data_IF_770870918477
#
_entry.id   IF_770870918477
#
_cell.length_a   1.000
_cell.length_b   1.000
_cell.length_c   1.000
_cell.angle_alpha   90.00
_cell.angle_beta   90.00
_cell.angle_gamma   90.00
#
_symmetry.space_group_name_H-M   'P 1'
#
loop_
_entity.id
_entity.type
_entity.pdbx_description
1 polymer ?
#
# COMPACT_ATOMS: atom_id res chain seq x y z
N UNK A 1 -45.50 64.53 -8.27
CA UNK A 1 -44.32 64.06 -9.35
C UNK A 1 -43.16 63.22 -9.11
N UNK A 2 -43.80 61.61 -9.18
CA UNK A 2 -43.06 61.17 -10.59
C UNK A 2 -41.58 60.38 -9.68
N UNK A 3 -42.15 58.76 -9.58
CA UNK A 3 -41.07 57.35 -9.81
C UNK A 3 -39.10 57.67 -9.95
N UNK A 4 -38.90 56.97 -8.86
CA UNK A 4 -37.96 55.70 -9.46
C UNK A 4 -37.87 54.51 -8.38
N UNK A 5 -37.72 53.81 -9.29
CA UNK A 5 -38.09 52.58 -8.44
C UNK A 5 -36.77 51.87 -8.97
N UNK A 6 -35.70 51.04 -7.78
CA UNK A 6 -34.07 50.36 -8.53
C UNK A 6 -34.45 49.75 -7.27
N UNK A 7 -35.50 48.11 -7.44
CA UNK A 7 -34.95 46.85 -7.28
C UNK A 7 -33.49 46.78 -7.41
N UNK A 8 -32.04 46.95 -6.47
CA UNK A 8 -31.11 45.92 -6.74
C UNK A 8 -31.27 45.03 -6.67
N UNK A 9 -31.12 43.62 -7.30
CA UNK A 9 -31.39 42.37 -7.46
C UNK A 9 -29.40 42.63 -7.86
N UNK A 10 -28.83 42.26 -6.39
CA UNK A 10 -27.79 41.76 -6.40
C UNK A 10 -27.78 40.76 -5.00
N UNK A 11 -28.79 39.81 -5.05
CA UNK A 11 -28.52 38.33 -6.52
C UNK A 11 -27.10 37.93 -5.49
N UNK A 12 -27.41 37.05 -4.58
CA UNK A 12 -27.02 35.34 -4.20
C UNK A 12 -25.54 34.85 -4.72
N UNK A 13 -24.86 36.04 -5.32
CA UNK A 13 -23.31 35.37 -6.02
C UNK A 13 -22.11 35.88 -5.30
N UNK A 14 -22.29 36.42 -4.42
CA UNK A 14 -21.30 37.02 -3.68
C UNK A 14 -20.94 35.87 -2.56
N UNK A 15 -22.40 35.46 -1.84
CA UNK A 15 -22.53 34.00 -0.93
C UNK A 15 -21.99 33.03 -1.59
N UNK A 16 -22.42 32.53 -2.51
CA UNK A 16 -21.94 31.53 -3.66
C UNK A 16 -20.76 31.27 -4.20
N UNK A 17 -20.04 32.22 -4.38
CA UNK A 17 -18.83 32.05 -4.82
C UNK A 17 -17.47 32.46 -3.55
N UNK A 18 -17.71 32.36 -2.35
CA UNK A 18 -17.43 32.09 -0.72
C UNK A 18 -17.70 30.89 -0.75
N UNK A 19 -18.88 30.77 -0.65
CA UNK A 19 -19.36 29.13 -0.30
C UNK A 19 -18.26 28.35 -1.50
N UNK A 20 -18.55 28.35 -2.53
CA UNK A 20 -17.70 27.68 -3.53
C UNK A 20 -15.77 27.89 -3.39
N UNK A 21 -15.65 28.78 -2.87
CA UNK A 21 -14.05 28.51 -2.77
C UNK A 21 -14.13 28.23 -1.34
N UNK A 22 -14.81 27.82 -0.06
CA UNK A 22 -14.66 26.99 0.87
C UNK A 22 -14.80 25.07 0.65
N UNK A 23 -16.25 25.38 -0.43
CA UNK A 23 -16.44 24.11 -0.72
C UNK A 23 -15.10 23.39 -1.64
N UNK A 24 -14.21 24.30 -2.55
CA UNK A 24 -13.37 23.78 -2.94
C UNK A 24 -12.16 23.89 -1.91
N UNK A 25 -12.25 24.29 -1.15
CA UNK A 25 -11.07 24.22 -0.52
C UNK A 25 -11.11 22.32 0.56
N UNK A 26 -12.34 22.90 0.99
CA UNK A 26 -13.09 21.88 1.73
C UNK A 26 -12.98 20.36 1.02
N UNK A 27 -13.21 20.49 -0.39
CA UNK A 27 -13.02 19.26 -1.80
C UNK A 27 -11.50 19.09 -1.82
N UNK A 28 -10.87 19.53 -1.63
CA UNK A 28 -9.44 20.15 -1.44
C UNK A 28 -8.78 19.11 -0.23
N UNK A 29 -9.01 20.05 0.68
CA UNK A 29 -9.18 19.39 1.82
C UNK A 29 -9.51 17.70 2.15
N UNK A 30 -10.41 17.28 1.75
CA UNK A 30 -11.75 15.92 0.95
C UNK A 30 -11.12 14.79 0.62
N UNK A 31 -10.65 15.65 -0.55
CA UNK A 31 -9.58 14.57 -1.47
C UNK A 31 -8.14 13.75 -0.79
N UNK A 32 -7.87 14.55 0.23
CA UNK A 32 -6.80 13.95 1.04
C UNK A 32 -7.29 12.57 1.73
N UNK A 33 -8.85 12.23 1.72
CA UNK A 33 -9.21 10.76 2.76
C UNK A 33 -9.58 10.01 1.36
N UNK A 34 -8.78 10.29 0.02
CA UNK A 34 -9.07 8.94 -0.84
C UNK A 34 -7.96 7.87 -0.82
N UNK A 35 -8.15 6.88 0.09
CA UNK A 35 -8.34 5.12 -0.14
C UNK A 35 -7.33 4.34 0.67
N UNK A 36 -7.62 4.07 1.78
CA UNK A 36 -6.91 3.05 2.29
C UNK A 36 -6.34 1.87 1.71
N UNK A 37 -7.08 1.43 0.32
CA UNK A 37 -6.30 0.82 -0.26
C UNK A 37 -6.50 0.67 -1.89
N UNK A 38 -5.60 0.20 -2.42
CA UNK A 38 -5.70 0.33 -4.36
C UNK A 38 -6.56 -0.70 -4.57
N UNK A 39 -6.36 -2.40 -3.59
CA UNK A 39 -6.90 -3.36 -3.43
C UNK A 39 -7.35 -3.71 -2.18
N UNK A 40 -8.35 -4.39 -2.08
CA UNK A 40 -8.78 -4.38 -0.72
C UNK A 40 -9.64 -6.07 -0.85
N UNK A 41 -9.00 -7.22 -0.90
CA UNK A 41 -9.91 -8.56 -0.30
C UNK A 41 -10.76 -8.63 1.00
N UNK A 42 -11.59 -9.22 1.18
CA UNK A 42 -12.20 -10.17 2.34
C UNK A 42 -12.07 -8.79 3.54
N UNK A 43 -12.01 -7.50 3.49
CA UNK A 43 -12.57 -6.24 4.13
C UNK A 43 -13.62 -5.63 3.64
N UNK A 44 -14.41 -5.24 5.13
CA UNK A 44 -15.05 -4.58 5.16
C UNK A 44 -14.80 -3.04 5.28
N UNK A 45 -14.29 -2.18 4.71
CA UNK A 45 -14.06 -0.21 4.82
C UNK A 45 -14.96 0.42 5.60
N UNK A 46 -14.79 0.75 6.36
CA UNK A 46 -15.72 2.15 6.65
C UNK A 46 -14.44 3.24 7.19
N UNK A 47 -13.98 4.17 7.01
CA UNK A 47 -13.35 4.66 6.78
C UNK A 47 -12.26 4.77 7.01
N UNK A 48 -11.09 4.43 8.03
CA UNK A 48 -10.12 4.20 8.59
C UNK A 48 -9.89 2.65 9.07
N UNK A 49 -11.05 2.56 8.87
CA UNK A 49 -11.23 1.00 10.00
C UNK A 49 -11.70 0.23 9.11
N UNK A 50 -10.64 -1.37 8.82
CA UNK A 50 -10.64 -2.32 8.19
C UNK A 50 -11.07 -3.17 9.23
N UNK A 51 -12.07 -4.14 8.43
CA UNK A 51 -12.83 -5.12 9.62
C UNK A 51 -12.70 -6.86 8.65
N UNK A 52 -11.94 -7.40 8.90
CA UNK A 52 -11.29 -8.99 8.24
C UNK A 52 -13.31 -9.72 8.31
N UNK A 53 -13.83 -9.96 7.23
CA UNK A 53 -14.60 -10.78 6.77
C UNK A 53 -14.33 -12.43 6.15
N UNK A 54 -13.38 -12.12 5.85
CA UNK A 54 -13.50 -13.63 5.17
C UNK A 54 -13.43 -14.73 6.09
N UNK A 55 -13.03 -16.32 5.45
CA UNK A 55 -13.41 -17.66 6.10
C UNK A 55 -12.04 -17.58 7.12
N UNK A 56 -11.21 -17.52 7.42
CA UNK A 56 -10.16 -17.97 8.19
C UNK A 56 -9.81 -19.28 8.18
N UNK A 57 -10.13 -20.30 7.28
CA UNK A 57 -10.02 -21.72 7.43
C UNK A 57 -8.53 -22.41 6.88
N UNK A 58 -8.08 -21.59 6.10
CA UNK A 58 -6.92 -21.54 4.79
C UNK A 58 -5.87 -20.64 5.38
N UNK A 59 -4.59 -20.78 5.21
CA UNK A 59 -3.27 -19.94 5.17
C UNK A 59 -3.36 -18.54 3.59
N UNK A 60 -4.52 -19.57 2.75
CA UNK A 60 -5.10 -18.98 1.66
C UNK A 60 -5.69 -17.89 1.65
N UNK A 61 -6.07 -17.70 2.97
CA UNK A 61 -8.04 -17.11 3.28
C UNK A 61 -7.69 -15.64 3.72
N UNK A 62 -6.50 -14.89 3.30
CA UNK A 62 -5.34 -13.85 3.77
C UNK A 62 -6.24 -12.76 3.11
N UNK A 63 -7.02 -11.55 4.34
CA UNK A 63 -7.06 -10.54 3.73
C UNK A 63 -6.08 -9.65 3.47
N UNK A 64 -5.82 -9.29 2.76
CA UNK A 64 -4.53 -8.24 2.04
C UNK A 64 -5.66 -6.70 1.87
N UNK A 65 -5.09 -5.72 2.42
CA UNK A 65 -4.97 -4.34 2.02
C UNK A 65 -3.87 -3.77 1.98
N UNK A 66 -3.78 -2.39 0.39
CA UNK A 66 -2.64 -1.80 0.70
C UNK A 66 -2.80 -0.69 0.05
N UNK A 67 -1.72 -0.26 0.32
CA UNK A 67 -2.36 1.64 -0.03
C UNK A 67 -2.53 1.99 -1.06
N UNK A 68 -2.35 3.42 -1.60
CA UNK A 68 -2.96 3.27 -3.20
C UNK A 68 -1.21 3.83 -4.16
N UNK A 69 -0.52 4.42 -2.85
CA UNK A 69 0.69 5.26 -3.01
C UNK A 69 1.73 4.32 -2.49
N UNK A 70 3.02 4.54 -2.87
CA UNK A 70 3.89 3.94 -2.05
C UNK A 70 4.69 4.76 -0.82
N UNK A 71 5.05 4.88 -0.44
CA UNK A 71 6.03 5.27 0.90
C UNK A 71 6.92 6.57 -0.13
N UNK A 72 7.29 7.72 0.20
CA UNK A 72 8.07 8.23 -0.32
C UNK A 72 8.58 9.40 0.55
N UNK A 73 9.62 10.06 0.89
CA UNK A 73 10.34 11.27 1.38
C UNK A 73 10.18 12.39 2.08
N UNK A 74 8.54 12.32 2.06
CA UNK A 74 7.36 13.00 2.46
C UNK A 74 6.25 12.42 3.30
N UNK A 75 5.92 11.00 2.82
CA UNK A 75 4.97 9.90 3.42
C UNK A 75 5.82 8.66 3.51
N UNK A 76 6.76 9.04 4.07
CA UNK A 76 7.29 7.43 4.53
C UNK A 76 7.42 6.68 6.18
N UNK A 77 6.49 6.67 6.63
CA UNK A 77 5.85 6.38 7.96
C UNK A 77 4.10 6.25 8.17
N UNK A 78 3.38 5.17 8.20
CA UNK A 78 2.03 4.61 8.93
C UNK A 78 2.15 4.01 10.46
N UNK A 79 0.76 4.31 10.79
CA UNK A 79 0.27 3.67 11.80
C UNK A 79 -0.97 2.51 11.76
N UNK A 80 -0.84 1.14 12.73
CA UNK A 80 -1.89 0.56 12.27
C UNK A 80 -2.54 0.27 14.07
N UNK A 81 -3.79 0.60 14.48
CA UNK A 81 -4.52 0.62 15.83
C UNK A 81 -4.63 -0.74 15.51
N UNK A 82 -4.74 -1.79 16.39
CA UNK A 82 -5.92 -3.09 16.89
C UNK A 82 -6.54 -2.55 17.75
N UNK A 83 -7.91 -2.52 16.36
CA UNK A 83 -9.03 -2.25 17.45
C UNK A 83 -9.90 -3.45 18.35
N UNK A 84 -9.37 -4.63 17.53
CA UNK A 84 -10.17 -6.20 17.90
C UNK A 84 -9.23 -7.28 17.55
N UNK A 85 -8.44 -7.44 18.31
CA UNK A 85 -7.56 -8.88 18.17
C UNK A 85 -8.23 -10.15 17.20
N UNK A 86 -9.17 -10.40 17.38
CA UNK A 86 -9.96 -11.27 16.87
C UNK A 86 -9.81 -12.53 17.61
N UNK A 87 -9.61 -13.87 17.19
CA UNK A 87 -9.78 -14.95 17.79
C UNK A 87 -8.33 -15.34 17.74
N UNK A 88 -7.49 -15.33 16.77
CA UNK A 88 -6.06 -15.48 17.04
C UNK A 88 -5.10 -13.81 16.41
N UNK A 89 -5.07 -13.42 16.15
CA UNK A 89 -4.92 -11.76 16.20
C UNK A 89 -3.47 -11.98 15.00
N UNK A 90 -3.99 -12.74 13.98
CA UNK A 90 -3.16 -12.94 12.72
C UNK A 90 -3.11 -11.38 12.12
N UNK A 91 -2.75 -10.83 12.61
CA UNK A 91 -2.77 -9.10 12.04
C UNK A 91 -0.94 -9.43 11.55
N UNK A 92 -0.79 -8.83 10.60
CA UNK A 92 0.82 -8.04 9.70
C UNK A 92 0.17 -6.57 9.64
N UNK A 93 1.56 -5.53 9.80
CA UNK A 93 1.75 -4.55 9.44
C UNK A 93 2.97 -4.60 8.40
N UNK A 94 2.87 -3.97 7.06
CA UNK A 94 4.42 -3.73 6.71
C UNK A 94 4.32 -3.15 5.37
N UNK A 95 5.41 -3.72 4.31
CA UNK A 95 5.62 -3.35 2.77
C UNK A 95 5.42 -4.03 1.50
N UNK A 96 4.99 -4.10 0.69
CA UNK A 96 4.96 -4.70 -0.48
C UNK A 96 5.28 -4.13 -1.57
N UNK A 97 5.30 -5.05 -2.37
CA UNK A 97 5.44 -4.28 -4.42
C UNK A 97 4.19 -4.06 -4.46
N UNK A 98 4.06 -3.97 -5.70
CA UNK A 98 2.62 -2.94 -6.05
C UNK A 98 1.87 -4.21 -6.45
N UNK A 99 1.97 -5.27 -7.45
CA UNK A 99 1.74 -6.73 -7.72
C UNK A 99 1.72 -7.52 -6.52
N UNK A 100 1.70 -7.50 -4.98
CA UNK A 100 1.49 -8.27 -3.95
C UNK A 100 1.07 -9.49 -4.25
N UNK A 101 1.06 -11.09 -4.12
CA UNK A 101 -0.08 -11.93 -4.00
C UNK A 101 -1.49 -11.40 -3.17
N UNK A 102 -2.28 -11.46 -3.71
CA UNK A 102 -3.25 -11.38 -2.79
C UNK A 102 -3.89 -12.25 -1.79
N UNK A 103 -3.37 -13.53 -1.78
CA UNK A 103 -3.81 -14.61 -0.77
C UNK A 103 -2.66 -15.15 -0.10
N UNK A 104 -1.36 -13.99 0.09
CA UNK A 104 -0.45 -14.15 0.74
C UNK A 104 -0.38 -12.94 1.93
N UNK A 105 -0.39 -13.35 3.37
CA UNK A 105 0.19 -12.52 4.24
C UNK A 105 1.51 -11.74 3.83
N UNK A 106 1.49 -9.99 4.32
CA UNK A 106 2.61 -9.42 4.35
C UNK A 106 3.83 -10.05 4.82
N UNK A 107 5.13 -9.90 3.95
CA UNK A 107 6.07 -10.77 4.18
C UNK A 107 6.37 -12.18 4.04
N UNK A 108 5.45 -12.97 3.68
CA UNK A 108 5.56 -13.87 3.36
C UNK A 108 6.07 -14.37 1.71
N UNK A 109 5.85 -13.69 1.24
CA UNK A 109 6.30 -13.17 -0.49
C UNK A 109 7.35 -12.36 -0.81
N UNK A 110 8.21 -12.68 -1.76
CA UNK A 110 9.25 -11.88 -2.54
C UNK A 110 9.08 -10.33 -2.70
N UNK A 111 9.60 -9.39 -2.27
CA UNK A 111 9.31 -8.05 -2.45
C UNK A 111 8.34 -7.33 -1.43
N UNK A 112 8.62 -8.13 -0.08
CA UNK A 112 7.36 -7.29 0.94
C UNK A 112 8.52 -7.43 2.05
N UNK A 113 8.19 -7.08 3.18
CA UNK A 113 8.73 -7.12 4.48
C UNK A 113 7.44 -7.15 5.56
N UNK A 114 7.59 -7.41 6.86
CA UNK A 114 6.19 -7.61 7.22
C UNK A 114 6.38 -7.45 8.91
N UNK A 115 5.75 -7.29 9.86
CA UNK A 115 6.03 -7.19 11.27
C UNK A 115 4.42 -8.07 12.07
N UNK A 116 4.30 -8.82 12.29
CA UNK A 116 3.36 -10.10 12.88
C UNK A 116 2.72 -9.89 14.35
N UNK A 117 1.99 -9.78 14.59
CA UNK A 117 0.85 -9.22 15.92
C UNK A 117 1.29 -10.16 16.65
N UNK A 118 0.94 -11.53 16.19
CA UNK A 118 0.53 -12.87 16.61
C UNK A 118 1.66 -13.50 17.09
N UNK A 119 3.04 -13.31 16.68
CA UNK A 119 4.35 -14.10 17.33
C UNK A 119 5.39 -13.23 17.41
N UNK A 120 5.28 -11.96 16.87
CA UNK A 120 6.26 -10.66 17.13
C UNK A 120 7.87 -10.80 16.22
N UNK A 121 7.39 -11.80 15.59
CA UNK A 121 8.60 -12.29 14.14
C UNK A 121 8.22 -10.80 13.49
N UNK A 122 9.34 -11.03 12.22
CA UNK A 122 9.44 -10.22 11.31
C UNK A 122 9.52 -11.35 10.21
N UNK A 123 8.63 -10.93 8.90
CA UNK A 123 9.01 -11.68 7.89
C UNK A 123 9.15 -10.99 6.42
N UNK A 124 10.11 -11.97 5.93
CA UNK A 124 10.89 -11.02 4.65
C UNK A 124 11.29 -12.08 3.43
N UNK A 125 10.05 -11.77 2.45
CA UNK A 125 9.97 -12.73 1.70
C UNK A 125 9.88 -14.20 1.04
N UNK A 126 9.40 -14.43 2.71
CA UNK A 126 9.47 -16.10 3.06
C UNK A 126 8.42 -16.19 3.83
N UNK A 127 8.04 -17.42 3.51
CA UNK A 127 6.84 -17.88 4.83
C UNK A 127 7.57 -18.43 6.52
N UNK A 128 8.63 -17.89 6.60
CA UNK A 128 8.86 -18.38 7.40
C UNK A 128 9.59 -16.97 8.14
N UNK A 129 9.05 -16.91 9.06
CA UNK A 129 9.61 -15.39 10.08
C UNK A 129 10.85 -15.43 10.93
N UNK A 130 11.51 -14.29 11.92
CA UNK A 130 12.34 -14.66 12.67
C UNK A 130 12.43 -13.53 13.53
N UNK A 131 12.80 -13.97 14.64
CA UNK A 131 12.45 -13.43 16.20
C UNK A 131 12.81 -11.62 15.38
N UNK A 132 12.10 -10.78 16.41
CA UNK A 132 12.09 -9.50 16.20
C UNK A 132 11.51 -8.28 17.63
N UNK A 133 10.27 -8.65 17.65
CA UNK A 133 9.48 -7.66 18.35
C UNK A 133 9.03 -8.54 19.51
N UNK A 134 8.40 -8.37 20.38
CA UNK A 134 7.32 -8.66 21.45
C UNK A 134 5.88 -8.79 19.89
N UNK A 135 4.75 -10.18 21.14
CA UNK A 135 3.82 -9.71 20.31
C UNK A 135 2.83 -8.60 20.51
N UNK A 136 1.82 -8.14 19.75
CA UNK A 136 1.23 -6.77 19.90
C UNK A 136 -0.46 -7.70 20.40
N UNK A 137 -1.33 -6.73 20.86
CA UNK A 137 -2.33 -6.81 21.50
C UNK A 137 -3.13 -5.70 21.02
N UNK A 138 -4.79 -6.07 21.35
CA UNK A 138 -6.15 -4.96 21.21
C UNK A 138 -5.43 -3.81 22.23
N UNK A 139 -5.99 -2.79 21.88
CA UNK A 139 -5.10 -1.43 21.51
C UNK A 139 -3.89 -1.28 21.50
N UNK A 140 -2.67 -1.93 21.00
CA UNK A 140 -1.67 -1.76 20.58
C UNK A 140 -1.68 -1.00 19.12
N UNK A 141 -0.93 0.12 19.19
CA UNK A 141 -0.23 1.17 17.42
C UNK A 141 0.79 0.17 17.35
N UNK A 142 0.31 -0.55 16.07
CA UNK A 142 1.89 -0.77 15.04
C UNK A 142 2.11 -0.06 14.15
N UNK A 143 3.58 0.53 14.19
CA UNK A 143 4.38 1.22 13.38
C UNK A 143 4.97 0.73 12.00
N UNK A 144 5.10 1.17 11.28
CA UNK A 144 5.95 0.60 9.67
C UNK A 144 6.42 1.88 9.29
N UNK A 145 7.90 2.15 8.43
CA UNK A 145 8.16 3.11 7.71
C UNK A 145 9.42 2.75 7.30
N UNK A 146 10.02 4.06 6.03
CA UNK A 146 11.46 3.75 4.99
C UNK A 146 12.59 4.52 6.15
N UNK A 147 13.91 4.41 6.53
CA UNK A 147 14.78 5.37 6.85
C UNK A 147 15.17 5.29 5.03
N UNK A 148 15.20 6.76 3.99
CA UNK A 148 15.34 7.16 3.27
C UNK A 148 16.37 7.72 3.42
N UNK A 149 17.97 7.56 2.22
CA UNK A 149 18.84 8.12 2.00
C UNK A 149 18.51 9.63 1.96
N UNK A 150 19.37 10.48 2.10
CA UNK A 150 18.83 11.69 1.65
C UNK A 150 19.16 12.46 0.07
N UNK A 151 20.27 11.09 -0.86
CA UNK A 151 19.89 11.47 -2.18
C UNK A 151 18.59 10.28 -3.05
N UNK A 152 18.15 9.90 -2.20
CA UNK A 152 16.75 8.84 -2.81
C UNK A 152 16.07 9.35 -3.42
N UNK A 153 15.73 8.96 -4.85
CA UNK A 153 15.27 9.20 -6.17
C UNK A 153 14.49 8.41 -6.74
N UNK A 154 13.22 8.08 -6.03
CA UNK A 154 12.29 7.13 -6.74
C UNK A 154 12.10 6.93 -8.51
N UNK A 155 12.66 5.92 -8.88
CA UNK A 155 12.92 5.88 -10.39
C UNK A 155 11.33 5.83 -10.96
N UNK A 156 11.17 6.88 -11.00
CA UNK A 156 9.92 7.02 -11.62
C UNK A 156 9.32 8.97 -11.44
N UNK A 157 9.72 9.92 -10.33
CA UNK A 157 8.90 10.96 -10.38
C UNK A 157 8.98 12.10 -11.49
N UNK A 158 10.41 11.40 -12.21
CA UNK A 158 10.66 12.61 -13.81
C UNK A 158 9.97 12.43 -15.20
N UNK A 159 8.73 11.60 -14.77
CA UNK A 159 8.23 10.89 -16.02
C UNK A 159 6.92 11.77 -16.65
N UNK A 160 6.01 12.52 -15.20
CA UNK A 160 4.83 12.58 -15.39
C UNK A 160 4.55 14.28 -15.40
N UNK A 161 5.94 15.21 -16.17
CA UNK A 161 5.91 16.41 -16.85
C UNK A 161 6.32 16.34 -18.02
N UNK A 162 5.82 15.92 -19.37
CA UNK A 162 6.18 15.99 -20.75
C UNK A 162 4.92 14.78 -21.45
N UNK A 163 3.88 14.76 -21.52
CA UNK A 163 3.15 14.06 -22.01
C UNK A 163 3.31 15.05 -23.48
N UNK A 164 3.93 14.92 -24.44
CA UNK A 164 3.61 15.93 -25.63
C UNK A 164 3.06 14.66 -26.79
N UNK A 165 1.42 15.14 -27.62
CA UNK A 165 1.05 13.97 -27.98
C UNK A 165 1.31 13.68 -29.78
N UNK A 166 2.95 14.23 -30.17
CA UNK A 166 3.12 14.31 -31.12
C UNK A 166 4.71 13.87 -32.07
N UNK A 167 4.85 12.91 -31.44
CA UNK A 167 5.82 11.93 -31.96
C UNK A 167 5.96 10.31 -31.66
N UNK A 168 5.27 9.33 -32.83
CA UNK A 168 5.43 8.49 -32.74
C UNK A 168 5.68 8.14 -34.18
N UNK A 169 5.94 8.60 -34.94
CA UNK A 169 6.50 7.86 -36.35
C UNK A 169 6.91 6.45 -36.54
N UNK A 170 6.18 5.33 -36.98
CA UNK A 170 6.73 4.25 -37.11
C UNK A 170 8.54 4.24 -37.72
N UNK A 171 9.30 3.51 -36.89
CA UNK A 171 10.18 3.23 -37.60
C UNK A 171 10.59 1.23 -38.13
N UNK A 172 10.37 1.58 -39.35
CA UNK A 172 10.37 -0.04 -40.01
C UNK A 172 11.35 -1.04 -40.00
N UNK A 173 11.29 -2.26 -39.58
CA UNK A 173 12.23 -3.18 -39.89
C UNK A 173 11.28 -4.74 -39.61
N UNK A 174 12.00 -5.01 -41.57
CA UNK A 174 10.94 -5.89 -41.47
C UNK A 174 11.07 -7.58 -40.87
N UNK A 175 10.36 -8.17 -40.80
CA UNK A 175 10.92 -9.87 -40.83
C UNK A 175 9.29 -10.75 -39.90
N UNK A 176 8.33 -11.21 -41.07
CA UNK A 176 7.58 -12.43 -41.55
C UNK A 176 7.38 -13.53 -40.18
N UNK A 177 5.31 -12.95 -40.29
CA UNK A 177 4.89 -13.94 -39.83
C UNK A 177 5.31 -15.56 -40.37
N UNK A 178 5.31 -16.34 -38.87
CA UNK A 178 4.41 -17.64 -39.29
C UNK A 178 4.18 -18.11 -38.30
N UNK A 179 2.52 -18.40 -37.92
CA UNK A 179 1.50 -19.10 -37.19
C UNK A 179 1.73 -20.66 -37.80
N UNK A 180 2.20 -21.64 -36.50
CA UNK A 180 1.82 -23.13 -36.79
C UNK A 180 2.00 -23.94 -35.28
N UNK A 181 0.74 -23.94 -34.75
CA UNK A 181 -0.02 -25.02 -34.50
C UNK A 181 0.56 -26.10 -33.02
N UNK A 182 -0.51 -26.32 -31.92
CA UNK A 182 -0.61 -27.89 -31.22
C UNK A 182 -0.01 -29.01 -31.06
N UNK A 183 0.53 -29.10 -29.60
CA UNK A 183 0.50 -29.98 -28.77
C UNK A 183 1.31 -31.25 -28.98
N UNK A 184 2.12 -31.79 -28.27
CA UNK A 184 2.32 -33.18 -27.67
C UNK A 184 2.68 -33.01 -26.26
N UNK A 185 2.01 -34.52 -25.40
CA UNK A 185 2.49 -34.47 -24.10
C UNK A 185 4.07 -35.43 -24.08
N UNK A 186 4.62 -35.21 -22.74
CA UNK A 186 5.32 -36.19 -22.21
C UNK A 186 6.14 -36.14 -21.36
N UNK A 187 6.07 -36.34 -20.07
CA UNK A 187 6.51 -37.20 -18.78
C UNK A 187 7.09 -35.91 -18.04
N UNK A 188 7.48 -36.22 -16.47
CA UNK A 188 8.06 -35.47 -15.23
C UNK A 188 9.28 -35.37 -14.95
N UNK A 189 9.99 -34.48 -14.70
CA UNK A 189 10.93 -34.30 -13.74
C UNK A 189 10.86 -33.37 -13.13
N UNK A 190 10.67 -33.51 -11.76
CA UNK A 190 10.19 -32.45 -10.77
C UNK A 190 11.82 -32.19 -10.48
N UNK A 191 12.49 -30.88 -10.71
CA UNK A 191 13.58 -30.33 -10.33
C UNK A 191 12.94 -29.39 -9.65
N UNK A 192 13.57 -29.75 -8.11
CA UNK A 192 13.75 -28.57 -6.85
C UNK A 192 14.14 -27.35 -7.50
N UNK A 193 14.64 -26.79 -8.15
CA UNK A 193 15.26 -25.79 -8.30
C UNK A 193 15.45 -24.38 -6.97
N UNK A 194 15.78 -24.80 -6.30
CA UNK A 194 15.96 -23.41 -5.24
C UNK A 194 16.36 -22.36 -6.53
N UNK A 195 15.70 -21.20 -6.12
CA UNK A 195 15.91 -19.82 -6.82
C UNK A 195 17.19 -19.54 -6.42
N UNK A 196 18.32 -19.91 -7.18
CA UNK A 196 19.75 -18.56 -6.65
C UNK A 196 19.33 -17.64 -6.79
N UNK A 197 19.71 -16.87 -5.40
CA UNK A 197 19.45 -15.87 -5.17
C UNK A 197 20.46 -14.55 -6.34
N UNK A 198 19.57 -14.36 -7.22
CA UNK A 198 20.43 -13.05 -8.00
C UNK A 198 20.65 -12.07 -7.13
N UNK A 199 22.01 -11.99 -6.93
CA UNK A 199 22.39 -10.41 -6.42
C UNK A 199 22.08 -9.27 -7.29
N UNK A 200 20.96 -8.95 -7.19
CA UNK A 200 20.42 -7.36 -7.93
C UNK A 200 20.79 -6.51 -6.93
N UNK A 201 21.49 -5.75 -7.78
CA UNK A 201 22.16 -4.33 -7.41
C UNK A 201 20.84 -3.35 -7.06
N UNK A 202 19.99 -3.63 -6.60
CA UNK A 202 19.53 -2.70 -6.12
C UNK A 202 19.11 -2.40 -5.28
N UNK A 203 18.55 -0.66 -5.34
CA UNK A 203 18.90 0.39 -4.26
C UNK A 203 18.26 -0.31 -2.99
N UNK A 204 19.17 0.00 -1.96
CA UNK A 204 18.77 -0.59 -0.30
C UNK A 204 18.01 0.22 0.85
N UNK A 205 16.59 0.34 1.58
CA UNK A 205 17.13 1.28 2.09
C UNK A 205 16.36 0.58 3.65
N UNK A 206 16.35 1.20 4.98
CA UNK A 206 16.22 0.74 6.07
C UNK A 206 14.95 1.03 6.37
N UNK A 207 14.20 -0.43 6.18
CA UNK A 207 12.69 -0.55 6.86
C UNK A 207 12.59 -0.58 8.64
N UNK A 208 12.14 0.28 9.06
CA UNK A 208 11.75 0.40 10.31
C UNK A 208 10.36 -0.02 11.36
N UNK A 209 10.48 -0.40 12.39
CA UNK A 209 9.19 -0.73 12.80
C UNK A 209 8.62 -0.52 14.53
N UNK A 210 7.35 0.19 14.55
CA UNK A 210 7.47 0.58 16.04
C UNK A 210 6.57 -0.04 16.63
N UNK A 211 5.82 0.06 18.12
CA UNK A 211 4.78 -0.67 18.92
C UNK A 211 4.65 0.69 19.58
N UNK A 212 3.74 1.34 20.11
CA UNK A 212 3.61 2.44 20.58
C UNK A 212 4.24 3.90 20.56
N UNK A 213 5.10 3.74 19.53
CA UNK A 213 6.14 5.11 18.85
C UNK A 213 7.59 4.90 19.85
N UNK A 214 7.64 3.51 20.05
CA UNK A 214 8.81 2.89 20.53
C UNK A 214 9.15 2.10 19.10
N UNK A 215 10.56 1.93 18.79
CA UNK A 215 11.06 1.69 17.60
C UNK A 215 11.37 0.04 18.50
N UNK A 216 11.07 -1.09 17.23
CA UNK A 216 11.27 -2.27 17.74
C UNK A 216 12.69 -2.99 16.91
N UNK A 217 12.80 -2.75 15.82
CA UNK A 217 14.01 -2.96 15.13
C UNK A 217 13.68 -1.84 13.72
N UNK A 218 14.72 -2.58 13.09
CA UNK A 218 15.07 -2.45 11.17
C UNK A 218 15.16 -3.53 10.48
N UNK A 219 14.88 -3.30 9.31
CA UNK A 219 15.67 -3.98 8.49
C UNK A 219 15.95 -3.54 7.15
N UNK A 220 17.02 -3.77 7.05
CA UNK A 220 17.60 -3.17 4.78
C UNK A 220 16.97 -4.60 4.20
N UNK A 221 16.44 -3.82 3.07
CA UNK A 221 15.81 -4.39 2.03
C UNK A 221 15.81 -3.50 0.74
N UNK A 222 15.88 -4.30 -0.22
CA UNK A 222 16.21 -4.25 -1.73
C UNK A 222 14.52 -3.46 -1.75
N UNK A 223 14.63 -2.37 -2.76
CA UNK A 223 13.65 -1.81 -3.04
C UNK A 223 12.76 -2.58 -4.27
N UNK A 224 11.07 -2.89 -4.58
CA UNK A 224 11.32 -3.20 -5.60
C UNK A 224 10.80 -2.15 -6.55
N UNK A 225 10.49 -2.30 -7.89
CA UNK A 225 9.80 -1.46 -8.91
C UNK A 225 9.26 -0.92 -8.70
N UNK A 226 8.87 0.44 -8.60
CA UNK A 226 7.85 1.65 -8.00
C UNK A 226 7.68 1.13 -6.73
N UNK A 227 8.39 1.06 -5.92
CA UNK A 227 8.84 1.24 -4.59
C UNK A 227 7.88 0.33 -3.70
N UNK A 228 7.89 0.71 -2.26
CA UNK A 228 7.30 -0.31 -1.60
C UNK A 228 5.78 0.84 -1.02
N UNK A 229 4.60 -0.38 -0.64
CA UNK A 229 3.13 0.01 -0.57
C UNK A 229 3.22 0.06 0.87
N UNK A 230 2.57 0.40 1.77
CA UNK A 230 1.51 0.39 3.03
C UNK A 230 0.84 -1.09 2.65
N UNK A 231 1.13 -2.21 3.59
CA UNK A 231 0.53 -2.68 3.18
C UNK A 231 0.12 -3.72 4.65
N UNK A 232 -1.87 -4.09 4.60
CA UNK A 232 -2.25 -4.44 6.02
C UNK A 232 -2.58 -5.91 5.57
N UNK A 233 -2.44 -6.86 6.59
CA UNK A 233 -3.02 -8.22 6.67
C UNK A 233 -3.90 -8.56 7.62
N UNK A 234 -4.74 -9.53 6.90
CA UNK A 234 -5.45 -10.32 8.33
C UNK A 234 -6.06 -11.43 7.90
N UNK A 235 -6.21 -12.05 8.79
CA UNK A 235 -6.16 -13.75 8.62
C UNK A 235 -7.12 -14.80 9.69
N UNK A 236 -7.82 -13.95 10.70
CA UNK A 236 -8.71 -14.73 11.57
C UNK A 236 -10.08 -13.92 11.70
N UNK A 237 -10.58 -14.52 12.32
CA UNK A 237 -11.82 -13.73 12.48
C UNK A 237 -12.40 -13.12 13.19
N UNK A 238 -13.39 -12.05 12.93
CA UNK A 238 -13.16 -10.84 14.65
C UNK A 238 -11.85 -10.13 14.31
N UNK A 239 -10.77 -9.86 13.41
CA UNK A 239 -9.91 -8.98 13.45
C UNK A 239 -10.22 -7.58 12.70
N UNK A 240 -9.99 -6.58 13.98
CA UNK A 240 -10.23 -5.25 13.53
C UNK A 240 -8.98 -4.32 13.64
N UNK A 241 -8.34 -3.84 12.18
CA UNK A 241 -7.43 -2.64 12.84
C UNK A 241 -7.99 -1.45 12.35
N UNK A 242 -7.30 0.02 13.06
CA UNK A 242 -7.80 1.24 11.97
C UNK A 242 -6.48 1.55 11.78
N UNK A 243 -6.31 2.40 10.56
CA UNK A 243 -5.18 2.89 9.79
C UNK A 243 -5.07 3.66 9.45
N UNK A 244 -3.85 4.65 9.88
CA UNK A 244 -3.22 6.38 9.54
C UNK A 244 -2.06 6.28 8.24
N UNK A 245 -2.34 6.49 7.84
CA UNK A 245 -1.28 6.37 6.54
C UNK A 245 -0.30 7.77 6.73
N UNK A 246 -1.21 8.92 7.49
CA UNK A 246 -0.57 9.90 7.77
C UNK A 246 -0.60 10.31 9.09
N UNK A 247 0.63 9.65 10.13
CA UNK A 247 0.00 9.75 11.58
C UNK A 247 1.08 10.77 11.89
N UNK A 248 0.91 11.75 12.82
CA UNK A 248 1.73 13.05 13.14
C UNK A 248 3.09 12.10 14.08
N UNK A 249 3.41 11.10 14.55
CA UNK A 249 4.14 10.68 14.95
C UNK A 249 5.67 10.34 13.53
N UNK A 250 5.30 10.33 12.69
CA UNK A 250 5.88 10.11 11.77
C UNK A 250 6.61 11.54 10.87
#
# INVERSE_FOLDING_TARGET
MQHHHLTGIFSGKLSLAIADHLSQNLSLHISHYKSIADFCADFKIKHQLLEYVGKGKSILDVGLAQARQPLSTRCHYFEVEIVDAGEKCYIALGLARRDYPKNRHPGWSQGSVAYHADDGKIFHGSGVGEPFGPRCIEGDIMGCGIMFPRDYILDGEDDIDEWDPLEVLPRQGEGRIQNILYLNDEEEEEEEGGELDQEHDGRKVMVFFTRNGKLMGRREVVVPPGGFYPTVGMLSSGEKVKVDLHPLSG
#
